data_IF_729184898318
#
_entry.id   IF_729184898318
#
_cell.length_a   1.000
_cell.length_b   1.000
_cell.length_c   1.000
_cell.angle_alpha   90.00
_cell.angle_beta   90.00
_cell.angle_gamma   90.00
#
_symmetry.space_group_name_H-M   'P 1'
#
loop_
_entity.id
_entity.type
_entity.pdbx_description
1 polymer ?
#
# COMPACT_ATOMS: atom_id res chain seq x y z
N UNK A 1 -19.11 -9.41 -14.87
CA UNK A 1 -18.65 -9.72 -13.75
C UNK A 1 -20.04 -10.03 -13.00
N UNK A 2 -20.67 -9.31 -12.66
CA UNK A 2 -22.10 -9.58 -11.55
C UNK A 2 -22.47 -10.51 -12.24
N UNK A 3 -23.06 -10.78 -13.37
CA UNK A 3 -24.23 -11.80 -14.16
C UNK A 3 -23.39 -12.52 -13.87
N UNK A 4 -22.26 -13.26 -14.23
CA UNK A 4 -21.37 -14.13 -13.62
C UNK A 4 -21.52 -14.69 -12.35
N UNK A 5 -20.62 -13.61 -11.23
CA UNK A 5 -21.07 -14.37 -9.75
C UNK A 5 -22.44 -14.57 -9.38
N UNK A 6 -23.44 -14.16 -9.82
CA UNK A 6 -24.85 -14.66 -9.38
C UNK A 6 -25.20 -16.13 -10.26
N UNK A 7 -24.47 -16.64 -11.24
CA UNK A 7 -24.41 -17.88 -12.33
C UNK A 7 -23.64 -18.69 -11.32
N UNK A 8 -22.64 -18.54 -10.77
CA UNK A 8 -21.67 -19.52 -10.15
C UNK A 8 -22.55 -19.01 -8.75
N UNK A 9 -22.66 -18.91 -7.98
CA UNK A 9 -23.94 -18.76 -6.73
C UNK A 9 -24.89 -19.67 -7.32
N UNK A 10 -25.82 -19.60 -8.23
CA UNK A 10 -26.76 -20.81 -8.11
C UNK A 10 -26.25 -21.87 -8.84
N UNK A 11 -24.83 -22.29 -9.29
CA UNK A 11 -24.48 -23.03 -9.57
C UNK A 11 -24.20 -24.48 -8.06
N UNK A 12 -23.72 -23.17 -7.48
CA UNK A 12 -23.31 -24.10 -6.25
C UNK A 12 -24.86 -24.35 -5.17
N UNK A 13 -25.64 -23.12 -5.17
CA UNK A 13 -26.37 -23.71 -4.45
C UNK A 13 -28.01 -24.37 -4.80
N UNK A 14 -27.72 -24.99 -6.68
CA UNK A 14 -29.06 -25.34 -6.84
C UNK A 14 -28.27 -26.72 -7.61
N UNK A 15 -27.51 -26.46 -8.34
CA UNK A 15 -26.52 -27.70 -8.92
C UNK A 15 -25.95 -28.57 -8.14
N UNK A 16 -25.56 -28.04 -7.20
CA UNK A 16 -24.76 -28.48 -6.18
C UNK A 16 -23.38 -28.93 -6.79
N UNK A 17 -22.59 -27.19 -7.18
CA UNK A 17 -21.61 -27.59 -7.48
C UNK A 17 -20.82 -26.92 -6.13
N UNK A 18 -19.18 -27.51 -6.16
CA UNK A 18 -18.32 -27.52 -5.00
C UNK A 18 -17.72 -26.12 -5.14
N UNK A 19 -18.20 -25.20 -4.42
CA UNK A 19 -17.58 -24.03 -3.76
C UNK A 19 -15.86 -23.56 -3.92
N UNK A 20 -15.38 -24.70 -4.05
CA UNK A 20 -13.93 -24.77 -4.22
C UNK A 20 -13.49 -24.85 -5.68
N UNK A 21 -14.32 -25.59 -6.26
CA UNK A 21 -13.63 -25.93 -7.67
C UNK A 21 -14.74 -24.82 -8.16
N UNK A 22 -15.50 -24.35 -8.14
CA UNK A 22 -15.62 -22.86 -9.30
C UNK A 22 -14.82 -22.00 -7.98
N UNK A 23 -14.16 -21.80 -6.88
CA UNK A 23 -13.18 -20.76 -6.57
C UNK A 23 -11.57 -21.17 -7.94
N UNK A 24 -11.29 -22.48 -7.76
CA UNK A 24 -10.18 -22.62 -8.46
C UNK A 24 -10.50 -22.19 -10.12
N UNK A 25 -11.77 -22.57 -11.01
CA UNK A 25 -11.79 -21.74 -12.19
C UNK A 25 -11.62 -20.44 -12.23
N UNK A 26 -12.95 -19.82 -11.33
CA UNK A 26 -12.93 -18.77 -11.83
C UNK A 26 -12.49 -17.63 -11.05
N UNK A 27 -11.56 -17.89 -9.53
CA UNK A 27 -11.26 -16.77 -8.94
C UNK A 27 -9.85 -16.16 -9.39
N UNK A 28 -9.83 -14.94 -9.45
CA UNK A 28 -8.99 -13.85 -10.15
C UNK A 28 -7.51 -13.57 -8.75
N UNK A 29 -8.26 -14.24 -7.64
CA UNK A 29 -7.31 -14.81 -6.18
C UNK A 29 -6.48 -15.88 -6.11
N UNK A 30 -5.70 -16.00 -6.68
CA UNK A 30 -4.96 -17.88 -7.34
C UNK A 30 -4.29 -18.18 -5.94
N UNK A 31 -4.23 -16.92 -4.68
CA UNK A 31 -3.44 -17.19 -3.65
C UNK A 31 -4.61 -18.06 -2.41
N UNK A 32 -5.17 -17.28 -2.19
CA UNK A 32 -6.51 -17.54 -1.32
C UNK A 32 -7.70 -17.90 -1.50
N UNK A 33 -8.10 -17.85 -3.10
CA UNK A 33 -9.70 -18.12 -3.30
C UNK A 33 -9.65 -19.62 -3.13
N UNK A 34 -10.77 -19.78 -2.84
CA UNK A 34 -11.35 -20.92 -3.04
C UNK A 34 -11.10 -21.94 -1.06
N UNK A 35 -9.75 -21.07 -0.54
CA UNK A 35 -9.28 -21.40 0.39
C UNK A 35 -10.32 -21.42 1.87
N UNK A 36 -10.25 -22.01 2.81
CA UNK A 36 -11.01 -21.71 4.09
C UNK A 36 -10.16 -20.64 5.14
N UNK A 37 -10.65 -19.41 5.09
CA UNK A 37 -10.11 -18.44 5.76
C UNK A 37 -10.81 -17.96 6.75
N UNK A 38 -9.94 -18.18 8.08
CA UNK A 38 -10.37 -17.13 9.53
C UNK A 38 -9.99 -16.42 10.11
N UNK A 39 -11.07 -15.64 10.43
CA UNK A 39 -10.66 -14.43 10.98
C UNK A 39 -11.99 -13.67 11.87
N UNK A 40 -11.72 -12.59 12.64
CA UNK A 40 -12.92 -11.85 13.48
C UNK A 40 -12.74 -10.15 13.07
N UNK A 41 -13.50 -9.40 13.33
CA UNK A 41 -13.86 -8.07 13.60
C UNK A 41 -12.27 -7.07 13.33
N UNK A 42 -11.54 -7.83 13.95
CA UNK A 42 -10.36 -7.06 13.99
C UNK A 42 -9.46 -6.74 12.92
N UNK A 43 -9.37 -7.94 12.46
CA UNK A 43 -8.70 -8.50 11.39
C UNK A 43 -8.47 -7.44 10.18
N UNK A 44 -6.98 -7.22 9.55
CA UNK A 44 -6.88 -6.31 8.52
C UNK A 44 -7.67 -6.97 6.87
N UNK A 45 -8.76 -7.53 7.13
CA UNK A 45 -9.49 -7.62 5.91
C UNK A 45 -10.19 -6.47 5.42
N UNK A 46 -10.53 -6.27 4.26
CA UNK A 46 -11.62 -5.51 3.58
C UNK A 46 -13.04 -5.23 4.77
N UNK A 47 -13.38 -3.60 4.63
CA UNK A 47 -14.68 -3.64 5.88
C UNK A 47 -15.61 -4.35 5.00
N UNK A 48 -15.69 -3.41 3.80
CA UNK A 48 -16.84 -4.80 3.19
C UNK A 48 -16.89 -6.20 3.23
N UNK A 49 -15.94 -6.62 3.18
CA UNK A 49 -15.71 -8.44 2.95
C UNK A 49 -15.85 -8.46 4.41
N UNK A 50 -15.77 -7.99 5.39
CA UNK A 50 -16.11 -8.23 7.00
C UNK A 50 -17.59 -8.05 7.01
N UNK A 51 -18.00 -7.04 7.09
CA UNK A 51 -19.34 -6.54 7.11
C UNK A 51 -20.22 -8.06 6.31
N UNK A 52 -20.03 -8.09 4.88
CA UNK A 52 -20.91 -9.61 4.90
C UNK A 52 -20.35 -10.68 5.33
N UNK A 53 -19.37 -11.13 5.72
CA UNK A 53 -18.87 -12.50 6.10
C UNK A 53 -19.91 -12.51 7.63
N UNK A 54 -19.51 -11.20 8.41
CA UNK A 54 -20.62 -11.26 9.76
C UNK A 54 -21.75 -11.18 9.77
N UNK A 55 -22.21 -10.87 8.22
CA UNK A 55 -23.95 -10.65 8.22
C UNK A 55 -24.62 -12.01 7.74
N UNK A 56 -23.92 -12.79 7.38
CA UNK A 56 -24.59 -14.38 6.73
C UNK A 56 -24.53 -15.54 7.89
N UNK A 57 -25.41 -16.32 7.44
CA UNK A 57 -25.25 -17.65 8.66
C UNK A 57 -24.48 -18.86 7.58
N UNK A 58 -24.32 -19.40 8.76
CA UNK A 58 -23.28 -20.62 8.84
C UNK A 58 -24.05 -21.48 7.13
N UNK A 59 -22.81 -21.85 5.91
CA UNK A 59 -23.44 -22.47 5.03
C UNK A 59 -24.60 -21.75 4.25
N UNK A 60 -24.27 -20.28 4.66
CA UNK A 60 -24.52 -19.42 3.40
C UNK A 60 -23.90 -18.73 2.54
N UNK A 61 -24.15 -18.30 0.89
CA UNK A 61 -23.33 -17.97 0.01
C UNK A 61 -24.06 -16.38 -0.29
N UNK A 62 -23.12 -15.27 -0.12
CA UNK A 62 -23.60 -14.00 0.06
C UNK A 62 -23.89 -13.36 -1.74
N UNK A 63 -24.57 -12.86 -1.39
CA UNK A 63 -25.15 -11.85 -3.38
C UNK A 63 -23.45 -11.13 -3.79
N UNK A 64 -23.34 -10.92 -4.87
CA UNK A 64 -22.37 -10.41 -5.44
C UNK A 64 -21.69 -9.08 -4.71
N UNK A 65 -20.88 -9.04 -4.10
CA UNK A 65 -20.56 -7.39 -3.19
C UNK A 65 -18.78 -6.66 -3.72
N UNK A 66 -19.12 -5.45 -3.93
CA UNK A 66 -17.67 -4.69 -4.07
C UNK A 66 -16.37 -4.91 -3.34
N UNK A 67 -15.48 -4.68 -3.49
CA UNK A 67 -14.61 -4.21 -2.65
C UNK A 67 -13.09 -3.55 -2.99
N UNK A 68 -12.49 -2.74 -3.00
CA UNK A 68 -11.02 -2.32 -3.74
C UNK A 68 -10.27 -3.60 -4.61
N UNK A 69 -9.97 -4.44 -4.15
CA UNK A 69 -10.41 -6.10 -5.22
C UNK A 69 -10.78 -6.09 -6.07
N UNK A 70 -11.86 -5.88 -5.91
CA UNK A 70 -12.75 -6.26 -7.31
C UNK A 70 -14.17 -6.73 -6.70
N UNK A 71 -14.59 -7.67 -7.70
CA UNK A 71 -16.08 -8.49 -7.21
C UNK A 71 -15.92 -9.62 -6.36
N UNK A 72 -17.11 -9.91 -5.20
CA UNK A 72 -16.45 -11.20 -4.57
C UNK A 72 -17.92 -11.89 -4.58
N UNK A 73 -18.01 -13.11 -4.34
CA UNK A 73 -18.63 -14.14 -3.07
C UNK A 73 -17.93 -14.39 -2.61
N UNK A 74 -18.58 -14.83 -0.86
CA UNK A 74 -18.12 -15.16 -0.28
C UNK A 74 -19.28 -16.36 0.40
N UNK A 75 -18.61 -17.84 0.83
CA UNK A 75 -19.39 -18.55 1.37
C UNK A 75 -18.58 -18.54 3.04
N UNK A 76 -19.74 -18.80 4.01
CA UNK A 76 -19.64 -18.71 5.16
C UNK A 76 -19.72 -20.70 5.61
N UNK A 77 -18.06 -20.93 6.25
CA UNK A 77 -18.23 -22.40 6.56
C UNK A 77 -18.63 -22.72 7.87
N UNK A 78 -18.06 -21.98 8.65
CA UNK A 78 -18.81 -21.92 10.01
C UNK A 78 -18.45 -20.73 10.83
N UNK A 79 -19.12 -20.70 12.20
CA UNK A 79 -19.18 -19.76 13.16
C UNK A 79 -18.58 -20.02 14.54
N UNK A 80 -17.60 -19.34 14.63
CA UNK A 80 -16.75 -20.01 16.38
C UNK A 80 -16.71 -18.74 17.14
N UNK A 81 -17.71 -18.31 17.99
CA UNK A 81 -17.82 -17.08 18.67
C UNK A 81 -17.63 -16.18 18.17
N UNK A 82 -16.78 -15.32 18.19
CA UNK A 82 -16.19 -14.04 17.64
C UNK A 82 -15.34 -14.08 16.19
N UNK A 83 -15.22 -15.28 15.52
CA UNK A 83 -14.61 -15.85 14.47
C UNK A 83 -15.37 -16.53 13.44
N UNK A 84 -15.07 -15.95 12.30
CA UNK A 84 -15.87 -16.43 11.16
C UNK A 84 -15.25 -17.24 10.22
N UNK A 85 -15.14 -18.27 9.82
CA UNK A 85 -14.32 -19.06 8.59
C UNK A 85 -15.08 -18.86 7.34
N UNK A 86 -14.55 -18.42 6.44
CA UNK A 86 -15.64 -18.46 5.01
C UNK A 86 -14.22 -18.84 3.94
N UNK A 87 -15.00 -19.11 2.69
CA UNK A 87 -14.55 -19.35 1.32
C UNK A 87 -14.70 -18.42 0.79
N UNK A 88 -13.93 -17.44 -0.46
CA UNK A 88 -14.37 -16.55 -1.26
C UNK A 88 -13.87 -16.85 -3.02
N UNK A 89 -14.53 -16.56 -3.91
CA UNK A 89 -14.74 -15.90 -5.17
C UNK A 89 -14.31 -14.73 -5.61
N UNK A 90 -13.20 -14.97 -5.94
CA UNK A 90 -12.75 -12.47 -6.29
C UNK A 90 -12.53 -12.81 -7.81
N UNK A 91 -13.40 -12.23 -8.57
CA UNK A 91 -13.85 -11.71 -9.85
C UNK A 91 -13.39 -10.33 -10.02
N UNK A 92 -12.14 -9.91 -10.98
CA UNK A 92 -11.84 -8.39 -11.01
C UNK A 92 -12.31 -8.06 -13.20
N UNK A 93 -12.71 -7.07 -12.79
CA UNK A 93 -13.31 -7.37 -14.57
C UNK A 93 -12.04 -6.25 -15.53
N UNK A 94 -12.01 -7.94 -16.48
CA UNK A 94 -11.00 -7.69 -17.33
C UNK A 94 -11.57 -5.99 -18.25
N UNK A 95 -10.55 -4.57 -18.22
CA UNK A 95 -10.84 -4.06 -18.59
C UNK A 95 -10.17 -4.04 -20.30
N UNK A 96 -11.64 -3.70 -21.23
CA UNK A 96 -11.19 -3.80 -22.88
C UNK A 96 -9.66 -3.07 -23.73
N UNK A 97 -9.23 -3.16 -24.21
CA UNK A 97 -7.81 -2.87 -24.12
C UNK A 97 -8.28 -1.46 -25.33
N UNK A 98 -9.26 -1.39 -25.64
CA UNK A 98 -9.90 -0.26 -26.35
C UNK A 98 -9.70 0.87 -25.30
N UNK A 99 -10.36 0.49 -24.16
CA UNK A 99 -10.53 1.39 -22.82
C UNK A 99 -9.44 1.64 -23.04
N UNK A 100 -7.58 0.66 -22.44
CA UNK A 100 -7.09 1.30 -22.29
C UNK A 100 -6.34 2.43 -22.93
N UNK A 101 -6.74 2.50 -24.52
CA UNK A 101 -6.55 3.34 -25.45
C UNK A 101 -6.74 4.63 -25.15
N UNK A 102 -8.54 4.11 -25.25
CA UNK A 102 -8.98 5.55 -24.58
C UNK A 102 -8.13 6.74 -23.16
N UNK A 103 -8.23 5.64 -21.94
CA UNK A 103 -7.49 6.22 -21.20
C UNK A 103 -6.24 7.09 -21.31
N UNK A 104 -5.67 6.43 -22.47
CA UNK A 104 -4.20 6.56 -23.10
C UNK A 104 -4.46 8.45 -23.56
N UNK A 105 -5.26 8.07 -24.50
CA UNK A 105 -5.52 9.11 -25.14
C UNK A 105 -5.80 10.86 -24.20
N UNK A 106 -7.20 10.14 -23.08
CA UNK A 106 -7.57 11.38 -22.30
C UNK A 106 -6.38 11.72 -21.48
N UNK A 107 -5.49 11.09 -20.89
CA UNK A 107 -4.19 11.51 -19.94
C UNK A 107 -3.06 12.31 -21.00
N UNK A 108 -2.90 12.19 -22.33
CA UNK A 108 -1.99 12.95 -22.85
C UNK A 108 -2.64 14.24 -23.62
N UNK A 109 -4.10 14.03 -23.29
CA UNK A 109 -4.76 15.43 -23.52
C UNK A 109 -4.36 16.62 -22.23
N UNK A 110 -4.53 15.40 -20.98
CA UNK A 110 -4.21 16.39 -19.60
C UNK A 110 -2.75 16.76 -19.62
N UNK A 111 -2.21 15.82 -20.03
CA UNK A 111 -0.93 16.67 -19.71
C UNK A 111 -0.71 18.01 -20.72
N UNK A 112 -1.01 17.51 -22.27
CA UNK A 112 -0.69 18.79 -23.00
C UNK A 112 -1.62 20.05 -22.17
N UNK A 113 -2.75 19.77 -21.74
CA UNK A 113 -3.48 21.13 -21.13
C UNK A 113 -2.15 21.62 -20.23
N UNK A 114 -1.83 20.82 -19.34
CA UNK A 114 -0.54 21.42 -18.25
C UNK A 114 0.58 22.03 -19.01
N UNK A 115 0.83 21.18 -19.88
CA UNK A 115 2.01 22.28 -20.83
C UNK A 115 1.95 23.61 -20.91
N UNK A 116 0.83 23.42 -21.76
CA UNK A 116 0.35 24.93 -22.46
C UNK A 116 -0.59 25.70 -21.46
N UNK A 117 -0.17 24.92 -19.96
CA UNK A 117 -0.66 26.45 -18.71
C UNK A 117 -2.48 26.34 -18.94
N UNK A 118 -3.02 25.25 -19.48
CA UNK A 118 -4.36 25.94 -19.20
C UNK A 118 -5.30 25.26 -18.05
N UNK A 119 -4.32 24.70 -17.62
CA UNK A 119 -4.45 24.00 -15.87
C UNK A 119 -2.95 23.90 -15.13
N UNK A 120 -3.19 24.46 -14.14
CA UNK A 120 -2.03 23.26 -13.22
C UNK A 120 -1.97 22.36 -12.64
N UNK A 121 -0.98 21.69 -12.53
CA UNK A 121 -0.80 20.16 -12.38
C UNK A 121 -2.12 19.91 -11.19
N UNK A 122 -2.46 20.85 -10.06
CA UNK A 122 -2.70 20.58 -8.87
C UNK A 122 -4.51 20.80 -9.48
N UNK A 123 -4.57 21.02 -9.79
CA UNK A 123 -6.00 21.86 -10.87
C UNK A 123 -6.37 20.35 -11.58
N UNK A 124 -5.35 19.82 -12.44
CA UNK A 124 -5.67 18.92 -13.11
C UNK A 124 -5.65 18.08 -12.08
N UNK A 125 -5.20 17.60 -11.57
CA UNK A 125 -5.04 16.00 -10.24
C UNK A 125 -6.69 16.38 -9.55
N UNK A 126 -6.83 17.89 -9.29
CA UNK A 126 -8.20 17.62 -8.53
C UNK A 126 -9.57 16.84 -9.44
N UNK A 127 -9.58 17.58 -10.79
CA UNK A 127 -10.57 17.62 -11.48
C UNK A 127 -10.27 16.52 -12.73
N UNK A 128 -9.17 15.78 -12.65
CA UNK A 128 -8.93 14.59 -13.52
C UNK A 128 -8.46 12.99 -12.98
N UNK A 129 -7.98 13.04 -11.83
CA UNK A 129 -7.54 11.92 -10.78
C UNK A 129 -8.19 11.31 -10.37
N UNK A 130 -8.26 10.26 -10.34
CA UNK A 130 -8.99 8.83 -10.44
C UNK A 130 -8.67 8.55 -8.50
N UNK A 131 -7.05 9.23 -8.30
CA UNK A 131 -6.62 8.66 -6.90
C UNK A 131 -6.91 9.60 -6.14
N UNK A 132 -7.73 8.93 -4.80
CA UNK A 132 -8.50 9.20 -3.59
C UNK A 132 -7.89 10.20 -2.86
N UNK A 133 -6.63 9.37 -3.00
CA UNK A 133 -5.73 10.14 -1.71
C UNK A 133 -5.32 11.60 -1.74
N UNK A 134 -4.19 11.70 -2.89
CA UNK A 134 -3.58 12.70 -3.82
C UNK A 134 -4.52 13.76 -4.21
N UNK A 135 -5.90 13.11 -5.18
CA UNK A 135 -6.38 14.46 -6.34
C UNK A 135 -7.02 15.60 -5.14
N UNK A 136 -7.05 15.43 -3.81
CA UNK A 136 -7.87 16.94 -3.26
C UNK A 136 -6.56 17.76 -2.87
N UNK A 137 -4.95 17.08 -2.74
CA UNK A 137 -4.22 17.50 -2.03
C UNK A 137 -2.76 18.01 -3.38
N UNK A 138 -3.63 18.55 -4.87
CA UNK A 138 -3.22 19.01 -5.92
C UNK A 138 -2.25 17.38 -6.47
N UNK A 139 -2.66 16.28 -6.22
CA UNK A 139 -1.23 15.12 -6.47
C UNK A 139 -0.19 14.92 -5.84
N UNK A 140 -0.32 15.95 -4.59
CA UNK A 140 0.65 15.58 -4.01
C UNK A 140 1.34 14.34 -3.26
N UNK A 141 2.56 13.75 -3.44
CA UNK A 141 3.00 12.48 -3.08
C UNK A 141 3.85 12.95 -1.41
N UNK A 142 3.36 11.61 -0.68
CA UNK A 142 3.78 11.87 0.78
C UNK A 142 5.01 10.76 1.22
N UNK A 143 6.06 11.25 1.76
CA UNK A 143 7.40 10.19 1.58
C UNK A 143 6.58 9.42 3.21
N UNK A 144 6.12 7.88 2.55
CA UNK A 144 5.85 6.83 3.68
C UNK A 144 6.79 6.94 5.11
N UNK A 145 7.94 7.31 5.07
CA UNK A 145 8.95 6.93 6.05
C UNK A 145 9.03 8.47 7.13
N UNK A 146 8.09 9.62 6.63
CA UNK A 146 8.56 10.79 7.44
C UNK A 146 7.19 11.88 7.33
N UNK A 147 6.09 11.14 6.28
CA UNK A 147 4.99 12.10 6.06
C UNK A 147 5.25 13.27 5.23
N UNK A 148 6.29 13.58 4.74
CA UNK A 148 6.70 14.62 3.85
C UNK A 148 6.86 14.89 2.61
N UNK A 149 6.91 16.42 1.86
CA UNK A 149 6.92 16.09 0.60
C UNK A 149 7.98 15.61 -0.34
N UNK A 150 9.15 15.27 0.70
CA UNK A 150 10.58 15.49 -0.08
C UNK A 150 10.88 13.84 -0.26
N UNK A 151 11.52 13.41 -1.28
CA UNK A 151 12.19 12.39 -1.41
C UNK A 151 13.35 12.11 -1.61
N UNK A 152 14.11 11.96 -1.10
CA UNK A 152 15.90 11.40 -1.14
C UNK A 152 15.89 10.23 -2.22
N UNK A 153 16.40 10.84 -3.33
CA UNK A 153 16.74 10.22 -4.39
C UNK A 153 17.45 8.44 -3.81
N UNK A 154 18.50 8.31 -2.67
CA UNK A 154 18.79 7.27 -2.49
C UNK A 154 18.01 6.26 -1.81
N UNK A 155 17.04 6.94 -1.00
CA UNK A 155 15.65 5.82 -0.48
C UNK A 155 14.23 5.80 -1.25
N UNK A 156 14.18 6.30 -2.08
CA UNK A 156 13.42 5.86 -3.00
C UNK A 156 13.06 4.41 -3.80
N UNK A 157 12.05 4.26 -3.82
CA UNK A 157 11.24 3.35 -4.34
C UNK A 157 12.12 2.66 -5.65
N UNK A 158 12.79 1.71 -6.18
CA UNK A 158 13.37 1.64 -7.37
C UNK A 158 12.39 1.78 -8.43
N UNK A 159 11.08 1.61 -8.47
CA UNK A 159 9.89 1.75 -9.90
C UNK A 159 10.03 3.04 -9.96
N UNK A 160 9.66 3.88 -8.71
CA UNK A 160 9.24 5.42 -8.96
C UNK A 160 10.68 6.06 -9.27
N UNK A 161 12.00 5.80 -9.04
CA UNK A 161 12.99 6.57 -8.66
C UNK A 161 13.41 5.83 -11.03
N UNK A 162 12.69 5.24 -11.16
CA UNK A 162 13.44 5.26 -12.81
C UNK A 162 12.04 5.51 -13.70
N UNK A 163 10.94 6.01 -12.80
CA UNK A 163 9.42 7.02 -14.08
C UNK A 163 9.99 8.57 -13.59
N UNK A 164 10.96 8.65 -12.67
CA UNK A 164 10.80 10.42 -12.28
C UNK A 164 12.28 11.09 -12.32
N UNK A 165 13.82 9.86 -12.37
CA UNK A 165 14.72 10.44 -12.41
C UNK A 165 15.57 11.28 -12.95
N UNK A 166 14.78 11.16 -14.35
CA UNK A 166 15.12 11.84 -15.72
C UNK A 166 14.55 13.25 -15.68
N UNK A 167 13.85 13.33 -14.92
CA UNK A 167 12.36 14.63 -14.85
C UNK A 167 13.17 15.71 -14.39
N UNK A 168 13.29 16.97 -15.49
CA UNK A 168 13.47 18.07 -14.69
C UNK A 168 12.76 18.87 -13.91
N UNK A 169 13.01 20.35 -13.25
CA UNK A 169 11.94 21.31 -12.41
C UNK A 169 10.65 21.62 -13.15
N UNK A 170 9.90 20.93 -12.91
CA UNK A 170 8.47 21.67 -13.59
C UNK A 170 8.00 20.72 -14.63
N UNK A 171 9.19 19.84 -15.02
CA UNK A 171 8.91 18.48 -16.07
C UNK A 171 7.69 17.72 -15.70
N UNK A 172 6.62 17.39 -16.56
CA UNK A 172 5.75 16.35 -16.85
C UNK A 172 6.08 15.47 -17.64
N UNK A 173 5.93 14.17 -17.15
CA UNK A 173 6.24 13.07 -17.31
C UNK A 173 5.31 12.71 -18.52
N UNK A 174 5.96 11.75 -19.38
CA UNK A 174 5.04 11.08 -20.72
C UNK A 174 4.14 9.93 -19.95
N UNK A 175 2.57 9.59 -20.23
CA UNK A 175 2.23 8.52 -19.37
C UNK A 175 2.76 7.26 -19.31
N UNK A 176 2.94 7.03 -18.11
CA UNK A 176 3.21 5.72 -18.02
C UNK A 176 2.15 4.64 -17.20
N UNK A 177 2.32 3.52 -18.09
CA UNK A 177 1.20 2.37 -17.37
C UNK A 177 1.87 1.73 -16.09
N UNK A 178 0.90 2.19 -14.94
CA UNK A 178 0.95 0.90 -13.75
C UNK A 178 0.32 0.02 -13.35
N UNK A 179 -0.12 -0.34 -12.73
CA UNK A 179 -1.01 -2.07 -12.13
C UNK A 179 -1.36 -1.59 -10.90
N UNK A 180 -2.79 -1.34 -10.67
CA UNK A 180 -2.76 -1.69 -9.05
C UNK A 180 -3.34 -3.20 -8.55
N UNK A 181 -3.65 -3.32 -7.05
CA UNK A 181 -3.33 -4.36 -6.42
C UNK A 181 -4.63 -5.51 -7.47
N UNK A 182 -5.59 -4.75 -7.90
CA UNK A 182 -5.91 -5.70 -8.89
C UNK A 182 -5.39 -6.31 -10.13
N UNK A 183 -4.36 -5.66 -10.30
CA UNK A 183 -3.96 -5.79 -12.13
C UNK A 183 -4.48 -5.43 -12.76
N UNK A 184 -5.54 -4.16 -12.65
CA UNK A 184 -5.86 -3.40 -13.64
C UNK A 184 -4.79 -2.30 -13.96
N UNK A 185 -4.74 -2.18 -15.51
CA UNK A 185 -3.80 -1.32 -15.71
C UNK A 185 -4.37 0.17 -15.69
N UNK A 186 -3.37 1.13 -15.29
CA UNK A 186 -3.69 2.55 -15.30
C UNK A 186 -2.29 3.15 -15.83
N UNK A 187 -3.23 4.39 -16.45
CA UNK A 187 -1.88 5.80 -16.93
C UNK A 187 -1.71 6.85 -15.62
N UNK A 188 -0.45 6.95 -15.49
CA UNK A 188 -0.35 8.08 -14.42
C UNK A 188 0.95 9.26 -14.93
N UNK A 189 0.74 9.77 -14.88
CA UNK A 189 1.45 11.47 -14.97
C UNK A 189 2.52 11.68 -13.77
N UNK A 190 3.56 12.24 -13.69
CA UNK A 190 4.81 12.94 -12.60
C UNK A 190 5.07 13.80 -12.69
N UNK A 191 5.23 14.90 -11.99
CA UNK A 191 5.48 16.03 -11.87
C UNK A 191 6.30 16.17 -10.98
N UNK A 192 8.20 16.61 -11.26
CA UNK A 192 9.39 17.06 -10.48
C UNK A 192 8.85 18.51 -9.44
N UNK A 193 8.57 19.06 -8.46
CA UNK A 193 8.14 20.10 -7.80
C UNK A 193 9.46 20.72 -8.07
N UNK A 194 10.37 20.12 -7.50
CA UNK A 194 11.88 20.81 -7.27
C UNK A 194 13.13 19.83 -6.69
N UNK A 195 14.27 19.83 -7.66
CA UNK A 195 15.10 19.01 -7.82
C UNK A 195 16.24 19.48 -7.12
N UNK A 196 16.89 19.07 -5.63
CA UNK A 196 17.57 19.47 -5.00
C UNK A 196 19.11 18.53 -5.38
N UNK A 197 19.99 19.18 -6.45
CA UNK A 197 21.09 18.74 -6.43
C UNK A 197 21.87 18.52 -5.37
N UNK A 198 23.06 17.38 -5.23
CA UNK A 198 24.09 17.94 -4.13
C UNK A 198 24.99 19.25 -3.99
N UNK A 199 24.63 19.12 -2.62
CA UNK A 199 25.33 20.59 -2.33
C UNK A 199 26.01 20.54 -0.60
N UNK A 200 26.97 21.51 -0.61
CA UNK A 200 27.57 21.43 0.50
C UNK A 200 26.28 22.00 1.62
N UNK A 201 26.69 21.25 2.51
CA UNK A 201 25.26 21.77 3.49
C UNK A 201 24.99 22.92 3.93
N UNK A 202 23.93 23.19 3.78
CA UNK A 202 24.17 25.29 4.32
C UNK A 202 23.13 25.26 5.35
N UNK A 203 22.98 26.15 6.61
CA UNK A 203 22.16 26.04 7.51
C UNK A 203 21.32 26.43 7.31
N UNK A 204 21.01 27.55 6.61
CA UNK A 204 19.70 28.17 6.23
C UNK A 204 18.68 27.47 5.02
N UNK A 205 19.50 26.75 4.04
CA UNK A 205 18.60 25.80 3.71
C UNK A 205 18.42 24.05 4.17
N UNK A 206 18.72 23.94 4.69
CA UNK A 206 18.96 22.40 5.27
C UNK A 206 18.57 22.32 6.80
N UNK A 207 18.22 23.69 7.25
CA UNK A 207 17.81 24.22 8.81
C UNK A 207 17.09 22.82 9.54
N UNK A 208 15.80 22.46 8.75
CA UNK A 208 15.27 21.04 9.28
C UNK A 208 16.10 19.94 9.73
N UNK A 209 16.69 19.26 8.59
CA UNK A 209 17.51 18.27 8.24
C UNK A 209 18.58 18.31 9.55
N UNK A 210 19.00 19.37 9.68
CA UNK A 210 20.63 19.83 10.46
C UNK A 210 20.40 19.79 11.85
N UNK A 211 19.05 20.64 12.27
CA UNK A 211 18.13 20.07 13.24
C UNK A 211 17.92 18.72 13.73
N UNK A 212 17.11 18.03 12.92
CA UNK A 212 16.87 16.48 13.17
C UNK A 212 18.42 15.69 13.68
N UNK A 213 19.27 15.60 12.83
CA UNK A 213 20.65 15.46 13.14
C UNK A 213 21.07 15.82 14.52
N UNK A 214 21.27 16.63 14.38
CA UNK A 214 21.33 17.26 15.81
C UNK A 214 20.85 16.78 17.21
N UNK A 215 19.49 16.24 16.94
CA UNK A 215 18.81 16.17 17.96
C UNK A 215 18.59 14.95 18.04
N UNK A 216 18.94 13.90 16.94
CA UNK A 216 19.33 12.37 17.09
C UNK A 216 20.69 12.25 17.43
N UNK A 217 21.54 12.82 17.64
CA UNK A 217 22.80 12.71 17.70
C UNK A 217 22.48 12.93 19.74
N UNK A 218 22.18 13.96 20.12
CA UNK A 218 21.90 14.40 21.35
C UNK A 218 20.86 13.17 21.95
N UNK A 219 19.64 12.96 21.17
CA UNK A 219 19.04 11.76 22.13
C UNK A 219 19.70 10.56 22.04
N UNK A 220 20.79 10.04 21.42
CA UNK A 220 21.43 8.69 21.87
C UNK A 220 22.83 9.12 22.46
N UNK A 221 23.69 10.35 22.36
CA UNK A 221 24.05 10.53 23.96
C UNK A 221 24.16 10.72 25.29
N UNK A 222 22.20 11.09 24.97
CA UNK A 222 21.63 10.79 26.43
C UNK A 222 20.89 9.48 26.93
N UNK A 223 20.74 8.62 25.53
CA UNK A 223 20.46 7.36 25.86
C UNK A 223 21.99 6.51 26.18
N UNK A 224 22.98 6.52 25.54
CA UNK A 224 24.08 6.08 26.02
C UNK A 224 24.66 6.37 27.01
N UNK A 225 24.35 7.35 27.63
CA UNK A 225 24.79 8.29 29.34
C UNK A 225 23.46 7.53 30.06
N UNK A 226 22.49 7.29 30.18
CA UNK A 226 21.99 6.69 30.55
C UNK A 226 21.73 5.26 31.09
N UNK A 227 22.26 4.39 29.86
CA UNK A 227 22.57 3.37 29.76
C UNK A 227 23.65 2.50 30.83
N UNK A 228 24.82 4.07 30.79
CA UNK A 228 25.60 3.31 31.47
C UNK A 228 25.77 3.24 32.82
N UNK A 229 24.73 4.34 33.11
CA UNK A 229 24.27 4.46 34.75
C UNK A 229 23.18 3.31 35.02
N UNK A 230 22.53 3.06 34.17
CA UNK A 230 21.36 2.02 34.25
C UNK A 230 22.30 0.43 34.74
N UNK A 231 23.05 0.34 34.12
CA UNK A 231 23.85 -1.04 33.76
C UNK A 231 24.42 -0.86 34.91
N UNK A 232 25.01 0.46 35.80
CA UNK A 232 25.82 -0.24 37.15
C UNK A 232 24.71 -0.35 38.18
N UNK A 233 23.49 0.29 38.01
CA UNK A 233 22.82 -0.27 38.99
C UNK A 233 21.93 -1.13 38.72
N UNK A 234 21.56 -1.94 38.09
CA UNK A 234 20.68 -2.89 37.55
C UNK A 234 21.78 -4.28 37.90
N UNK A 235 21.83 -5.40 38.55
CA UNK A 235 22.25 -6.88 38.60
C UNK A 235 21.98 -7.54 37.54
N UNK A 236 23.39 -7.94 37.02
CA UNK A 236 23.03 -8.24 35.26
C UNK A 236 24.22 -9.54 35.48
N UNK A 237 23.63 -10.80 35.09
CA UNK A 237 24.21 -12.07 35.63
C UNK A 237 24.57 -12.78 34.15
N UNK A 238 25.40 -13.07 33.81
CA UNK A 238 25.92 -13.42 32.14
C UNK A 238 26.30 -15.25 32.33
N UNK A 239 25.87 -16.03 31.89
CA UNK A 239 26.11 -17.19 32.15
C UNK A 239 27.73 -17.47 31.81
N UNK A 240 28.60 -18.42 32.45
CA UNK A 240 29.88 -18.80 31.61
C UNK A 240 30.53 -18.75 30.59
N UNK A 241 29.78 -19.69 29.61
CA UNK A 241 30.20 -19.79 28.49
C UNK A 241 30.35 -18.12 27.64
N UNK A 242 29.33 -17.45 27.99
CA UNK A 242 29.19 -16.42 27.55
C UNK A 242 29.79 -14.84 28.06
N UNK A 243 30.61 -15.15 28.97
CA UNK A 243 31.68 -14.02 29.55
C UNK A 243 32.79 -13.81 29.14
N UNK A 244 33.33 -14.59 28.09
CA UNK A 244 34.21 -14.20 27.54
C UNK A 244 33.84 -13.80 25.83
N UNK A 245 32.77 -13.27 25.36
CA UNK A 245 31.87 -12.77 24.07
C UNK A 245 32.28 -11.27 24.57
N UNK A 246 33.09 -10.69 23.09
CA UNK A 246 32.89 -9.08 23.27
C UNK A 246 31.47 -8.24 22.94
N UNK A 247 31.20 -7.71 24.44
CA UNK A 247 30.21 -7.30 24.60
C UNK A 247 30.09 -5.67 24.09
N UNK A 248 29.13 -5.14 23.38
CA UNK A 248 28.71 -3.25 22.92
C UNK A 248 28.84 -2.44 24.14
N UNK A 249 28.37 -3.46 24.79
CA UNK A 249 28.27 -2.54 26.38
C UNK A 249 28.85 -3.28 27.81
N UNK A 250 29.57 -2.55 28.84
CA UNK A 250 29.93 -2.78 29.43
C UNK A 250 29.08 -4.28 31.09
N UNK A 251 28.55 -4.99 30.48
CA UNK A 251 27.41 -5.61 30.72
C UNK A 251 28.10 -7.11 32.23
N UNK A 252 29.13 -6.90 31.73
CA UNK A 252 29.82 -7.80 32.81
C UNK A 252 30.68 -7.32 33.98
N UNK A 253 30.52 -5.68 34.14
CA UNK A 253 30.76 -4.93 35.28
C UNK A 253 32.08 -5.13 36.02
N UNK A 254 33.03 -5.24 35.13
CA UNK A 254 34.37 -5.67 35.42
C UNK A 254 35.11 -4.81 35.78
#
# INVERSE_FOLDING_TARGET
VIAQLKEIKKDIVENGASFSTKAILYSADRATGGKELTFNRRSSFAKEFKDVAFSLQEGEISDPFKTDFGWHILQVVKIRGKEVSVRHILMVPQIPDASLEEAKKKINDIRDKIINKEFTFAEAAKNFSDEKETKEDGGQLLNPEDYSTKFELTRMEPALYSQVSSLKDDEVSFPIVDEDRTGRKMYKIYRVTNRIGEHTADFVKDYTRIRELALKEKQLEAVQKWMKEAIKKTFVSVKGSYRNCTFSNNWLKK
#
